data_IF_127056515661
#
_entry.id   IF_127056515661
#
_cell.length_a   1.000
_cell.length_b   1.000
_cell.length_c   1.000
_cell.angle_alpha   90.00
_cell.angle_beta   90.00
_cell.angle_gamma   90.00
#
_symmetry.space_group_name_H-M   'P 1'
#
loop_
_entity.id
_entity.type
_entity.pdbx_description
1 polymer ?
#
# COMPACT_ATOMS: atom_id res chain seq x y z
N UNK A 1 4.51 17.97 20.95
CA UNK A 1 4.60 17.40 19.75
C UNK A 1 3.94 15.65 19.63
N UNK A 2 2.74 15.45 19.02
CA UNK A 2 1.98 14.64 18.80
C UNK A 2 2.56 13.34 18.31
N UNK A 3 2.33 12.28 18.75
CA UNK A 3 3.03 11.17 18.51
C UNK A 3 1.51 10.39 17.78
N UNK A 4 2.06 10.13 16.12
CA UNK A 4 1.01 10.23 15.27
C UNK A 4 0.61 8.28 15.54
N UNK A 5 1.41 8.08 16.11
CA UNK A 5 1.20 6.62 16.29
C UNK A 5 0.60 6.25 17.69
N UNK A 6 0.46 7.08 18.61
CA UNK A 6 0.12 7.01 19.92
C UNK A 6 -1.64 7.02 19.89
N UNK A 7 -2.43 5.99 20.99
CA UNK A 7 -3.58 6.18 20.97
C UNK A 7 -4.81 7.73 21.01
N UNK A 8 -3.87 8.64 22.01
CA UNK A 8 -4.05 9.87 21.87
C UNK A 8 -4.25 10.70 20.65
N UNK A 9 -3.39 10.87 19.83
CA UNK A 9 -3.67 10.98 18.78
C UNK A 9 -5.30 10.34 18.06
N UNK A 10 -5.04 9.25 17.88
CA UNK A 10 -6.70 8.90 17.25
C UNK A 10 -7.47 9.34 18.46
N UNK A 11 -7.72 9.64 19.60
CA UNK A 11 -8.80 9.83 20.19
C UNK A 11 -8.77 11.75 19.67
N UNK A 12 -8.25 12.60 19.81
CA UNK A 12 -7.67 13.60 19.17
C UNK A 12 -8.79 13.68 18.04
N UNK A 13 -8.43 12.90 17.28
CA UNK A 13 -8.99 12.79 15.66
C UNK A 13 -10.97 12.71 15.87
N UNK A 14 -10.68 11.66 16.69
CA UNK A 14 -12.49 11.27 17.08
C UNK A 14 -12.93 12.60 17.70
N UNK A 15 -12.33 12.98 18.59
CA UNK A 15 -13.30 14.34 19.04
C UNK A 15 -13.40 15.51 18.42
N UNK A 16 -12.43 15.16 17.45
CA UNK A 16 -12.87 16.50 16.50
C UNK A 16 -13.78 16.17 15.46
N UNK A 17 -14.19 14.89 15.81
CA UNK A 17 -15.61 14.98 14.94
C UNK A 17 -15.43 13.98 13.59
N UNK A 18 -14.18 13.18 13.92
CA UNK A 18 -13.67 12.39 12.90
C UNK A 18 -14.77 11.25 12.95
N UNK A 19 -15.47 10.66 11.79
CA UNK A 19 -16.58 9.66 11.17
C UNK A 19 -16.40 8.51 10.84
N UNK A 20 -14.72 8.20 10.55
CA UNK A 20 -14.34 7.09 9.86
C UNK A 20 -13.80 6.39 11.14
N UNK A 21 -13.04 5.05 10.45
CA UNK A 21 -12.12 4.01 11.44
C UNK A 21 -10.98 4.57 11.70
N UNK A 22 -10.48 4.69 12.62
CA UNK A 22 -9.03 4.43 12.37
C UNK A 22 -8.23 3.65 13.25
N UNK A 23 -6.94 3.28 12.23
CA UNK A 23 -6.54 1.83 12.92
C UNK A 23 -5.38 2.44 12.92
N UNK A 24 -4.60 1.88 13.65
CA UNK A 24 -3.40 1.76 14.48
C UNK A 24 -2.49 0.79 14.33
N UNK A 25 -0.79 0.90 14.35
CA UNK A 25 0.01 -0.24 14.27
C UNK A 25 -0.21 -1.59 15.08
N UNK A 26 -0.89 -0.88 16.42
CA UNK A 26 -1.13 -1.90 17.67
C UNK A 26 -2.94 -2.73 17.03
N UNK A 27 -3.76 -2.18 16.53
CA UNK A 27 -5.13 -3.15 15.91
C UNK A 27 -4.48 -4.08 15.32
N UNK A 28 -4.98 -5.76 15.45
CA UNK A 28 -4.81 -7.03 15.10
C UNK A 28 -5.20 -6.94 13.49
N UNK A 29 -6.28 -5.83 13.29
CA UNK A 29 -6.57 -6.12 11.64
C UNK A 29 -5.60 -5.30 10.98
N UNK A 30 -4.76 -4.54 11.24
CA UNK A 30 -3.88 -3.35 10.77
C UNK A 30 -2.83 -3.89 9.56
N UNK A 31 -2.61 -4.91 9.91
CA UNK A 31 -1.37 -6.19 9.06
C UNK A 31 -2.72 -6.20 7.75
N UNK A 32 -3.94 -6.70 8.19
CA UNK A 32 -4.70 -6.80 6.45
C UNK A 32 -5.37 -5.84 5.72
N UNK A 33 -5.02 -4.77 6.12
CA UNK A 33 -5.18 -3.13 5.56
C UNK A 33 -3.84 -2.75 4.91
N UNK A 34 -2.56 -3.27 5.20
CA UNK A 34 -1.22 -2.88 4.61
C UNK A 34 -0.84 -3.88 3.52
N UNK A 35 -2.14 -4.54 3.29
CA UNK A 35 -1.72 -6.12 1.83
C UNK A 35 -2.35 -5.13 0.97
N UNK A 36 -0.89 -4.94 -0.21
CA UNK A 36 -0.95 -3.93 -1.71
C UNK A 36 -0.73 -4.94 -2.88
N UNK A 37 -0.84 -4.65 -3.49
CA UNK A 37 -0.75 -5.71 -5.21
C UNK A 37 1.11 -6.46 -5.09
N UNK A 38 1.66 -5.51 -4.73
CA UNK A 38 2.81 -5.98 -4.35
C UNK A 38 3.77 -5.75 -3.56
N UNK A 39 4.42 -6.85 -2.65
CA UNK A 39 5.05 -6.59 -1.50
C UNK A 39 6.09 -5.93 -1.50
N UNK A 40 6.96 -5.43 -2.07
CA UNK A 40 8.04 -3.87 -2.01
C UNK A 40 7.11 -2.83 -1.94
N UNK A 41 5.98 -2.68 -2.70
CA UNK A 41 4.82 -1.52 -2.50
C UNK A 41 4.38 -1.15 -0.98
N UNK A 42 4.40 -2.62 0.15
CA UNK A 42 4.30 -2.34 1.22
C UNK A 42 5.02 -1.41 2.04
N UNK A 43 4.43 -0.57 2.20
CA UNK A 43 4.87 0.23 3.55
C UNK A 43 4.27 0.61 4.82
N UNK A 44 4.81 0.45 6.30
CA UNK A 44 4.16 0.62 7.28
C UNK A 44 3.60 1.84 7.37
N UNK A 45 2.22 1.99 7.68
CA UNK A 45 1.84 3.63 7.75
C UNK A 45 2.37 3.66 9.29
N UNK A 46 2.21 4.76 9.76
CA UNK A 46 1.89 5.57 11.36
C UNK A 46 0.57 5.13 11.62
N UNK A 47 -0.65 5.71 10.86
CA UNK A 47 -1.99 5.64 11.26
C UNK A 47 -2.56 5.15 9.74
N UNK A 48 -4.07 4.24 9.84
CA UNK A 48 -4.47 4.00 8.54
C UNK A 48 -5.86 4.73 8.72
N UNK A 49 -6.40 6.04 7.64
CA UNK A 49 -8.07 6.21 8.14
C UNK A 49 -9.03 6.12 7.42
N UNK A 50 -10.15 5.41 7.28
CA UNK A 50 -11.41 4.78 7.03
C UNK A 50 -11.86 6.08 6.85
N UNK A 51 -11.95 6.94 5.20
CA UNK A 51 -12.70 8.26 5.84
C UNK A 51 -14.24 8.23 4.67
N UNK A 52 -14.83 8.24 5.58
CA UNK A 52 -16.71 8.26 5.18
C UNK A 52 -17.18 9.19 4.22
N UNK A 53 -16.54 10.47 4.73
CA UNK A 53 -16.64 12.05 4.56
C UNK A 53 -15.56 12.82 3.83
N UNK A 54 -16.08 13.67 2.88
CA UNK A 54 -15.40 14.78 2.47
C UNK A 54 -14.38 16.02 3.43
N UNK A 55 -15.56 15.66 4.62
CA UNK A 55 -15.13 16.76 5.83
C UNK A 55 -13.86 16.00 6.46
N UNK A 56 -14.12 14.58 6.85
CA UNK A 56 -12.59 13.82 7.94
C UNK A 56 -11.93 14.03 7.14
N UNK A 57 -11.37 13.81 5.43
CA UNK A 57 -10.61 14.29 4.69
C UNK A 57 -9.62 15.66 4.95
N UNK A 58 -10.37 16.47 4.71
CA UNK A 58 -10.21 18.11 5.20
C UNK A 58 -9.74 18.47 6.61
N UNK A 59 -9.77 17.74 7.50
CA UNK A 59 -9.55 17.80 8.84
C UNK A 59 -8.28 17.06 8.88
N UNK A 60 -8.37 15.93 8.57
CA UNK A 60 -6.40 15.07 9.04
C UNK A 60 -6.03 15.99 8.08
N UNK A 61 -6.12 16.75 6.53
CA UNK A 61 -5.08 17.92 6.29
C UNK A 61 -4.99 18.67 7.09
N UNK A 62 -5.65 19.64 7.72
CA UNK A 62 -5.27 20.55 8.22
C UNK A 62 -4.69 20.21 9.94
N UNK A 63 -4.96 18.96 10.48
CA UNK A 63 -4.36 18.76 11.61
C UNK A 63 -2.96 18.54 11.39
N UNK A 64 -2.00 17.64 10.02
CA UNK A 64 -1.10 17.13 9.87
C UNK A 64 -0.59 18.44 9.54
N UNK A 65 -1.02 19.23 8.42
CA UNK A 65 -0.35 20.69 7.88
C UNK A 65 0.13 21.02 9.53
N UNK A 66 -1.01 21.74 10.34
CA UNK A 66 -0.47 22.61 11.64
C UNK A 66 0.44 22.28 12.46
N UNK A 67 0.46 20.69 12.70
CA UNK A 67 2.07 19.78 13.59
C UNK A 67 2.84 19.51 12.59
N UNK A 68 2.95 20.21 11.19
CA UNK A 68 4.17 20.36 10.79
C UNK A 68 4.80 18.67 10.20
N UNK A 69 3.71 17.65 10.16
CA UNK A 69 3.65 15.96 9.83
C UNK A 69 3.74 16.26 8.42
N UNK A 70 3.34 16.91 7.64
CA UNK A 70 3.21 16.70 6.12
C UNK A 70 4.42 17.67 5.20
N UNK A 71 5.80 17.09 5.24
CA UNK A 71 6.63 16.88 4.29
C UNK A 71 6.41 15.84 3.47
N UNK A 72 5.71 16.42 1.95
CA UNK A 72 5.60 15.16 0.96
C UNK A 72 6.87 14.90 0.26
N UNK A 73 7.83 13.95 1.23
CA UNK A 73 9.46 13.70 0.42
C UNK A 73 8.45 12.42 -0.18
N UNK A 74 8.22 12.24 -1.51
CA UNK A 74 8.65 10.77 -2.51
C UNK A 74 9.91 10.39 -2.69
N UNK A 75 9.75 9.16 -2.04
CA UNK A 75 10.72 8.48 -2.30
C UNK A 75 10.87 7.08 -3.36
N UNK A 76 11.54 7.46 -4.44
CA UNK A 76 11.53 6.70 -5.56
C UNK A 76 12.77 5.31 -5.12
N UNK A 77 12.08 4.43 -4.71
CA UNK A 77 13.34 3.58 -4.27
C UNK A 77 13.09 2.57 -5.49
N UNK A 78 14.74 3.26 -6.06
CA UNK A 78 15.46 1.93 -7.05
C UNK A 78 15.60 0.43 -7.28
N UNK A 79 14.76 -0.32 -7.70
CA UNK A 79 14.41 -1.50 -7.53
C UNK A 79 15.37 -2.56 -8.30
N UNK A 80 16.14 -3.29 -8.02
CA UNK A 80 17.20 -3.92 -8.79
C UNK A 80 16.45 -5.10 -9.87
N UNK A 81 17.02 -5.36 -10.70
CA UNK A 81 15.76 -6.10 -11.97
C UNK A 81 16.44 -7.36 -11.80
N UNK A 82 15.68 -8.62 -11.35
CA UNK A 82 16.01 -9.78 -11.30
C UNK A 82 15.11 -10.91 -11.60
N UNK A 83 15.69 -11.70 -12.20
CA UNK A 83 14.33 -12.78 -12.81
C UNK A 83 13.40 -13.76 -11.84
N UNK A 84 14.25 -13.88 -10.56
CA UNK A 84 13.32 -14.02 -9.24
C UNK A 84 12.38 -13.33 -8.53
N UNK A 85 12.75 -11.53 -9.00
CA UNK A 85 12.28 -10.64 -8.38
C UNK A 85 10.75 -10.78 -8.43
N UNK A 86 10.00 -10.85 -9.62
CA UNK A 86 8.80 -11.10 -9.47
C UNK A 86 8.02 -12.22 -9.03
N UNK A 87 8.17 -13.21 -9.11
CA UNK A 87 7.62 -14.13 -8.04
C UNK A 87 7.71 -13.79 -6.63
N UNK A 88 8.88 -12.85 -5.86
CA UNK A 88 8.78 -12.60 -4.85
C UNK A 88 7.88 -11.40 -4.60
N UNK A 89 7.88 -10.45 -5.31
CA UNK A 89 7.19 -9.11 -5.63
C UNK A 89 6.02 -9.32 -5.47
N UNK A 90 5.12 -9.93 -6.14
CA UNK A 90 3.64 -10.10 -6.74
C UNK A 90 3.05 -11.31 -5.79
N UNK A 91 3.97 -12.46 -5.31
CA UNK A 91 3.33 -13.07 -4.19
C UNK A 91 2.24 -14.47 -4.45
N UNK A 92 1.26 -13.92 -4.18
CA UNK A 92 -0.19 -15.04 -4.41
C UNK A 92 -0.64 -14.54 -5.40
N UNK A 93 -0.36 -12.86 -6.10
CA UNK A 93 -0.92 -12.89 -7.82
C UNK A 93 -0.59 -13.35 -8.40
N UNK A 94 0.91 -14.02 -8.22
CA UNK A 94 2.07 -14.14 -9.43
C UNK A 94 0.96 -15.21 -10.45
N UNK A 95 0.83 -16.49 -10.07
CA UNK A 95 -0.34 -17.00 -10.83
C UNK A 95 -1.22 -16.41 -11.76
N UNK A 96 -2.41 -15.44 -11.00
CA UNK A 96 -3.21 -14.85 -12.10
C UNK A 96 -2.26 -13.83 -13.29
N UNK A 97 -1.43 -13.35 -12.63
CA UNK A 97 -0.55 -12.44 -13.90
C UNK A 97 0.16 -13.58 -15.13
N UNK A 98 0.42 -14.97 -14.56
CA UNK A 98 1.35 -15.38 -15.26
C UNK A 98 -0.14 -15.93 -16.53
N UNK A 99 -1.02 -16.38 -16.06
CA UNK A 99 -2.42 -16.70 -17.12
C UNK A 99 -3.18 -15.55 -17.66
N UNK A 100 -2.80 -13.77 -17.07
CA UNK A 100 -3.08 -12.98 -17.94
C UNK A 100 -2.42 -12.95 -19.18
N UNK A 101 -0.51 -12.88 -18.79
CA UNK A 101 0.23 -12.99 -19.59
C UNK A 101 0.14 -14.26 -21.05
N UNK A 102 -0.05 -15.43 -20.53
CA UNK A 102 -0.41 -16.87 -21.51
C UNK A 102 -1.51 -16.37 -22.74
N UNK A 103 -2.46 -15.69 -21.88
CA UNK A 103 -4.02 -15.17 -22.90
C UNK A 103 -3.45 -14.03 -23.91
N UNK A 104 -2.81 -13.18 -23.33
CA UNK A 104 -2.50 -11.62 -24.17
C UNK A 104 -0.83 -11.54 -24.42
N UNK A 105 -0.21 -12.01 -24.04
CA UNK A 105 1.55 -11.88 -24.52
C UNK A 105 2.07 -13.29 -24.14
N UNK A 106 1.50 -14.29 -25.12
CA UNK A 106 2.47 -15.73 -25.49
C UNK A 106 3.56 -15.11 -25.28
N UNK A 107 4.20 -14.68 -26.27
CA UNK A 107 5.51 -14.54 -27.13
C UNK A 107 6.64 -13.59 -26.07
N UNK A 108 5.85 -12.85 -25.05
CA UNK A 108 6.90 -12.49 -24.10
C UNK A 108 7.26 -10.87 -24.86
N UNK A 109 6.81 -10.53 -25.48
CA UNK A 109 6.96 -8.98 -26.27
C UNK A 109 6.85 -7.39 -24.81
N UNK A 110 6.05 -8.28 -23.54
CA UNK A 110 6.42 -7.12 -22.59
C UNK A 110 7.16 -7.47 -21.77
N UNK A 111 8.93 -7.44 -21.85
CA UNK A 111 9.56 -8.19 -20.86
C UNK A 111 10.75 -7.41 -19.91
N UNK A 112 9.91 -5.83 -19.85
CA UNK A 112 10.61 -4.91 -19.19
C UNK A 112 10.14 -5.26 -17.47
N UNK A 113 10.85 -4.71 -16.77
CA UNK A 113 11.05 -4.53 -15.06
C UNK A 113 10.47 -5.72 -14.55
N UNK A 114 10.89 -6.47 -13.93
CA UNK A 114 10.28 -8.14 -13.21
C UNK A 114 9.35 -8.65 -14.36
N UNK A 115 10.41 -9.16 -15.35
CA UNK A 115 9.35 -10.15 -16.57
C UNK A 115 8.72 -11.69 -15.95
N UNK A 116 7.17 -11.29 -15.41
CA UNK A 116 6.31 -12.27 -15.24
C UNK A 116 6.12 -13.17 -16.44
N UNK A 117 6.66 -14.83 -16.11
CA UNK A 117 6.93 -15.54 -17.08
C UNK A 117 4.99 -15.88 -17.40
N UNK A 118 4.92 -15.96 -18.81
CA UNK A 118 3.58 -17.10 -19.05
C UNK A 118 3.34 -18.34 -18.04
N UNK A 119 2.06 -18.51 -17.84
CA UNK A 119 2.38 -20.24 -17.39
C UNK A 119 2.37 -21.27 -18.81
N UNK A 120 3.19 -22.06 -18.24
CA UNK A 120 3.36 -22.99 -19.58
C UNK A 120 2.41 -24.07 -19.43
N UNK A 121 1.63 -24.34 -20.79
CA UNK A 121 0.84 -25.35 -20.68
C UNK A 121 1.51 -26.87 -20.85
N UNK A 122 1.22 -27.42 -20.02
CA UNK A 122 1.98 -28.79 -20.10
C UNK A 122 1.49 -29.32 -21.31
N UNK A 123 2.66 -29.91 -22.16
CA UNK A 123 2.54 -30.41 -23.47
C UNK A 123 2.14 -31.71 -23.27
#
# INVERSE_FOLDING_TARGET
MFDIRSNEFKTCLLAAGFTGDLVLSGDADYASYLVRFAKNSQKNAALVAFVKSAEDVSRIIKIFKSNGLLNPTFTETANSKSTGGARTLYAGNYPRLQDVKRKYDPDMMFKSWYPIRPLTAEA
#
